data_IF_627842842211
#
_entry.id   IF_627842842211
#
_cell.length_a   1.000
_cell.length_b   1.000
_cell.length_c   1.000
_cell.angle_alpha   90.00
_cell.angle_beta   90.00
_cell.angle_gamma   90.00
#
_symmetry.space_group_name_H-M   'P 1'
#
loop_
_entity.id
_entity.type
_entity.pdbx_description
1 polymer ?
#
# COMPACT_ATOMS: atom_id res chain seq x y z
N UNK A 1 -30.83 22.06 -54.51
CA UNK A 1 -30.82 21.40 -55.00
C UNK A 1 -28.56 21.20 -54.15
N UNK A 2 -28.47 20.55 -53.35
CA UNK A 2 -27.08 20.07 -52.88
C UNK A 2 -25.94 20.56 -53.72
N UNK A 3 -25.13 21.11 -53.32
CA UNK A 3 -24.00 20.17 -52.65
C UNK A 3 -22.81 21.12 -52.69
N UNK A 4 -22.00 20.76 -51.77
CA UNK A 4 -20.41 20.86 -51.01
C UNK A 4 -19.28 21.08 -52.46
N UNK A 5 -17.86 22.15 -52.04
CA UNK A 5 -16.92 21.98 -51.81
C UNK A 5 -16.25 22.78 -51.34
N UNK A 6 -16.02 22.49 -49.84
CA UNK A 6 -14.40 23.03 -48.95
C UNK A 6 -13.43 21.68 -49.03
N UNK A 7 -12.25 22.94 -48.98
CA UNK A 7 -11.21 22.73 -48.49
C UNK A 7 -10.26 23.80 -49.10
N UNK A 8 -9.64 24.50 -47.92
CA UNK A 8 -8.09 24.19 -48.44
C UNK A 8 -7.71 25.09 -46.82
N UNK A 9 -7.04 24.44 -45.52
CA UNK A 9 -5.82 24.62 -45.16
C UNK A 9 -5.08 25.85 -44.71
N UNK A 10 -5.07 26.29 -43.73
CA UNK A 10 -4.05 27.67 -42.95
C UNK A 10 -3.53 27.08 -41.90
N UNK A 11 -2.22 27.05 -42.54
CA UNK A 11 -1.47 27.00 -41.59
C UNK A 11 -1.16 27.98 -40.20
N UNK A 12 -0.92 28.28 -38.64
CA UNK A 12 -0.30 29.02 -37.89
C UNK A 12 0.70 28.35 -37.46
N UNK A 13 1.39 29.34 -37.56
CA UNK A 13 3.06 29.56 -37.09
C UNK A 13 3.15 29.99 -35.80
N UNK A 14 4.34 29.08 -34.78
CA UNK A 14 4.74 29.44 -33.78
C UNK A 14 5.18 30.91 -33.55
N UNK A 15 5.24 31.84 -32.81
CA UNK A 15 5.92 32.52 -32.46
C UNK A 15 6.16 32.61 -31.07
N UNK A 16 7.40 32.37 -30.70
CA UNK A 16 8.37 32.49 -28.98
C UNK A 16 8.60 33.79 -28.24
N UNK A 17 7.90 33.80 -27.10
CA UNK A 17 8.47 34.33 -26.10
C UNK A 17 9.00 35.87 -25.66
N UNK A 18 8.24 36.20 -24.50
CA UNK A 18 9.45 37.27 -23.55
C UNK A 18 8.79 36.89 -22.35
N UNK A 19 10.18 36.86 -21.77
CA UNK A 19 9.95 35.87 -20.22
C UNK A 19 9.68 37.68 -19.94
N UNK A 20 8.88 37.15 -18.40
CA UNK A 20 8.68 37.69 -16.74
C UNK A 20 9.23 36.33 -16.12
N UNK A 21 10.79 36.72 -15.59
CA UNK A 21 11.21 36.60 -14.35
C UNK A 21 11.04 36.35 -13.52
N UNK A 22 10.03 35.70 -12.69
CA UNK A 22 9.78 35.20 -11.36
C UNK A 22 10.29 34.31 -10.79
N UNK A 23 11.63 34.46 -10.41
CA UNK A 23 12.36 32.98 -9.60
C UNK A 23 11.95 33.06 -8.35
N UNK A 24 10.60 32.06 -8.64
CA UNK A 24 10.15 31.24 -7.56
C UNK A 24 11.17 29.61 -7.62
N UNK A 25 12.08 29.43 -7.01
CA UNK A 25 13.05 28.19 -7.06
C UNK A 25 11.34 27.49 -7.11
N UNK A 26 11.70 26.21 -7.80
CA UNK A 26 10.66 25.06 -7.69
C UNK A 26 10.88 24.25 -6.36
N UNK A 27 10.35 24.69 -5.15
CA UNK A 27 10.48 23.70 -4.24
C UNK A 27 9.72 22.10 -4.71
N UNK A 28 10.98 21.28 -5.25
CA UNK A 28 10.43 20.06 -5.04
C UNK A 28 9.71 19.76 -4.30
N UNK A 29 8.18 19.90 -3.84
CA UNK A 29 7.33 18.84 -3.49
C UNK A 29 7.74 17.54 -3.60
N UNK A 30 8.63 17.28 -2.93
CA UNK A 30 8.38 15.33 -2.80
C UNK A 30 7.31 14.78 -2.81
N UNK A 31 6.68 13.92 -4.16
CA UNK A 31 5.98 13.56 -4.11
C UNK A 31 5.75 12.30 -3.61
N UNK A 32 5.35 12.78 -2.24
CA UNK A 32 4.45 11.64 -1.13
C UNK A 32 3.11 11.16 -2.38
N UNK A 33 3.26 9.76 -1.76
CA UNK A 33 1.91 9.04 -2.96
C UNK A 33 0.79 10.45 -2.81
N UNK A 34 -0.01 10.26 -4.09
CA UNK A 34 -0.92 10.92 -3.61
C UNK A 34 -2.16 10.49 -3.25
N UNK A 35 -2.52 10.31 -2.05
CA UNK A 35 -3.25 9.23 -1.43
C UNK A 35 -4.72 10.20 -1.85
N UNK A 36 -5.27 9.53 -3.13
CA UNK A 36 -6.70 10.45 -3.37
C UNK A 36 -7.88 10.93 -2.57
N UNK A 37 -8.35 11.75 -2.30
CA UNK A 37 -9.32 11.77 -1.55
C UNK A 37 -10.28 11.65 -2.34
N UNK A 38 -10.55 10.28 -2.12
CA UNK A 38 -12.12 9.53 -3.13
C UNK A 38 -12.40 8.19 -2.11
N UNK A 39 -13.47 9.06 -1.98
CA UNK A 39 -14.54 7.80 -1.33
C UNK A 39 -14.27 6.71 -0.81
N UNK A 40 -13.85 6.73 0.71
CA UNK A 40 -13.12 5.93 1.74
C UNK A 40 -13.73 4.74 2.09
N UNK A 41 -14.54 4.50 0.99
CA UNK A 41 -15.40 3.43 1.72
C UNK A 41 -14.64 1.99 1.77
N UNK A 42 -15.56 0.63 2.68
CA UNK A 42 -14.58 -0.44 2.73
C UNK A 42 -14.28 -1.52 1.56
N UNK A 43 -15.17 -1.03 -0.06
CA UNK A 43 -14.84 -1.75 -0.88
C UNK A 43 -13.31 -1.44 -1.82
N UNK A 44 -13.30 0.39 -1.86
CA UNK A 44 -12.53 0.88 -2.23
C UNK A 44 -11.41 0.20 -1.56
N UNK A 45 -10.78 0.90 -0.29
CA UNK A 45 -9.67 0.45 0.19
C UNK A 45 -8.91 -0.83 0.08
N UNK A 46 -10.05 -1.69 0.15
CA UNK A 46 -9.76 -3.20 -0.37
C UNK A 46 -9.26 -3.76 -1.94
N UNK A 47 -10.10 -2.87 -2.61
CA UNK A 47 -9.24 -3.20 -3.75
C UNK A 47 -8.35 -2.43 -4.29
N UNK A 48 -7.44 -1.31 -4.12
CA UNK A 48 -6.01 -0.50 -3.70
C UNK A 48 -5.56 -1.68 -2.92
N UNK A 49 -5.82 -1.98 -1.53
CA UNK A 49 -4.79 -3.16 -1.05
C UNK A 49 -4.35 -4.07 -2.44
N UNK A 50 -5.00 -4.87 -2.55
CA UNK A 50 -5.49 -6.24 -3.60
C UNK A 50 -4.39 -5.42 -4.70
N UNK A 51 -4.43 -4.18 -5.40
CA UNK A 51 -3.97 -3.95 -6.66
C UNK A 51 -2.42 -3.72 -6.07
N UNK A 52 -2.24 -2.73 -4.93
CA UNK A 52 -0.92 -2.22 -4.93
C UNK A 52 0.26 -3.15 -3.54
N UNK A 53 -0.35 -3.71 -3.35
CA UNK A 53 0.13 -4.31 -2.00
C UNK A 53 0.32 -6.16 -1.95
N UNK A 54 -0.86 -6.76 -2.02
CA UNK A 54 -0.99 -7.92 -2.45
C UNK A 54 0.04 -9.12 -2.53
N UNK A 55 0.75 -8.51 -4.16
CA UNK A 55 1.67 -8.83 -4.40
C UNK A 55 3.27 -8.82 -3.83
N UNK A 56 3.75 -8.44 -3.40
CA UNK A 56 4.64 -7.76 -2.25
C UNK A 56 4.67 -8.74 -1.15
N UNK A 57 5.74 -9.62 -2.02
CA UNK A 57 5.56 -11.39 -1.06
C UNK A 57 7.00 -11.02 -0.75
N UNK A 58 7.17 -11.60 0.37
CA UNK A 58 8.98 -11.33 1.21
C UNK A 58 9.67 -12.85 0.31
N UNK A 59 11.03 -12.69 0.47
CA UNK A 59 12.11 -13.73 -0.25
C UNK A 59 11.78 -15.04 -0.05
N UNK A 60 12.07 -16.19 -0.77
CA UNK A 60 12.05 -17.37 -0.14
C UNK A 60 12.90 -17.93 0.08
N UNK A 61 13.01 -18.89 0.98
CA UNK A 61 13.91 -18.82 1.90
C UNK A 61 15.43 -19.26 1.56
N UNK A 62 15.49 -20.23 0.40
CA UNK A 62 16.69 -20.11 -0.29
C UNK A 62 17.43 -18.65 -0.87
N UNK A 63 16.54 -17.80 -0.96
CA UNK A 63 17.38 -16.06 -1.13
C UNK A 63 17.73 -15.31 0.14
N UNK A 64 17.00 -15.83 1.21
CA UNK A 64 17.28 -15.61 2.48
C UNK A 64 19.17 -15.96 2.91
N UNK A 65 19.05 -17.48 2.59
CA UNK A 65 20.47 -17.89 3.30
C UNK A 65 21.53 -17.44 2.10
N UNK A 66 21.27 -16.75 1.09
CA UNK A 66 21.96 -16.16 0.21
C UNK A 66 22.65 -14.97 0.40
N UNK A 67 21.54 -14.35 1.16
CA UNK A 67 21.80 -12.63 1.90
C UNK A 67 22.78 -12.53 2.98
N UNK A 68 23.36 -11.56 2.39
CA UNK A 68 24.26 -10.26 4.08
C UNK A 68 23.44 -9.59 4.10
N UNK A 69 23.56 -9.50 5.51
CA UNK A 69 22.60 -8.70 6.72
C UNK A 69 22.21 -7.13 5.97
N UNK A 70 23.52 -6.72 5.43
CA UNK A 70 23.03 -5.51 4.59
C UNK A 70 21.86 -5.60 3.34
N UNK A 71 22.02 -6.63 2.87
CA UNK A 71 20.95 -6.36 1.52
C UNK A 71 19.55 -7.09 2.02
N UNK A 72 19.42 -7.59 3.49
CA UNK A 72 18.28 -7.53 3.98
C UNK A 72 16.98 -6.31 3.74
N UNK A 73 17.25 -5.27 4.41
CA UNK A 73 16.29 -3.67 4.54
C UNK A 73 16.01 -3.69 2.79
N UNK A 74 16.70 -4.26 1.72
CA UNK A 74 16.88 -4.14 0.59
C UNK A 74 15.60 -4.96 -0.21
N UNK A 75 16.07 -6.31 -0.09
CA UNK A 75 15.45 -6.96 -0.03
C UNK A 75 13.49 -7.71 0.59
N UNK A 76 13.60 -7.56 2.14
CA UNK A 76 12.37 -7.27 2.54
C UNK A 76 11.35 -6.15 2.74
N UNK A 77 12.04 -4.75 1.78
CA UNK A 77 11.66 -3.56 1.52
C UNK A 77 9.52 -4.17 1.21
N UNK A 78 9.77 -4.70 0.26
CA UNK A 78 8.12 -4.82 -0.45
C UNK A 78 6.95 -5.52 0.79
N UNK A 79 7.97 -6.54 1.32
CA UNK A 79 6.98 -7.46 1.98
C UNK A 79 6.87 -5.98 3.09
N UNK A 80 7.91 -5.33 4.13
CA UNK A 80 7.29 -4.51 4.82
C UNK A 80 6.57 -3.52 4.45
N UNK A 81 6.13 -3.28 3.05
CA UNK A 81 5.35 -2.15 2.58
C UNK A 81 3.88 -2.63 2.57
N UNK A 82 3.51 -3.88 2.10
CA UNK A 82 2.78 -4.79 2.64
C UNK A 82 2.54 -4.50 3.75
N UNK A 83 2.88 -5.22 5.06
CA UNK A 83 2.82 -5.25 6.32
C UNK A 83 2.42 -3.93 6.92
N UNK A 84 2.79 -2.96 6.41
CA UNK A 84 3.05 -1.62 7.07
C UNK A 84 1.22 -1.55 6.78
N UNK A 85 0.56 -1.70 5.09
CA UNK A 85 -0.30 -0.95 4.60
C UNK A 85 -1.80 -2.00 5.40
N UNK A 86 -1.14 -3.10 5.81
CA UNK A 86 -1.87 -3.84 6.63
C UNK A 86 -2.33 -3.58 8.17
N UNK A 87 -1.02 -2.95 8.40
CA UNK A 87 -0.96 -2.38 9.69
C UNK A 87 -2.01 -0.94 9.70
N UNK A 88 -1.78 -0.52 9.37
CA UNK A 88 -2.79 1.13 8.72
C UNK A 88 -4.47 0.24 8.93
N UNK A 89 -4.55 -0.80 7.93
CA UNK A 89 -5.92 -1.17 7.57
C UNK A 89 -6.73 -1.35 8.69
N UNK A 90 -6.06 -2.87 9.61
CA UNK A 90 -6.56 -3.26 10.78
C UNK A 90 -6.49 -2.05 11.71
N UNK A 91 -5.80 -1.33 11.94
CA UNK A 91 -5.79 0.09 12.87
C UNK A 91 -7.00 0.90 12.50
N UNK A 92 -7.20 0.86 11.47
CA UNK A 92 -8.44 1.86 10.94
C UNK A 92 -10.21 0.99 11.00
N UNK A 93 -9.82 -0.03 10.84
CA UNK A 93 -10.89 -1.20 11.47
C UNK A 93 -11.15 -1.33 12.59
N UNK A 94 -9.97 -1.17 13.38
CA UNK A 94 -9.87 -1.84 15.32
C UNK A 94 -11.31 0.09 16.06
N UNK A 95 -10.51 0.96 14.87
CA UNK A 95 -11.11 2.77 15.36
C UNK A 95 -12.55 2.37 14.97
N UNK A 96 -12.85 2.16 13.51
CA UNK A 96 -14.24 2.27 13.39
C UNK A 96 -14.72 1.56 14.15
N UNK A 97 -16.10 2.22 14.93
CA UNK A 97 -17.27 1.53 15.35
C UNK A 97 -18.37 0.24 15.32
N UNK A 98 -18.63 0.67 13.64
CA UNK A 98 -19.51 -0.26 12.87
C UNK A 98 -18.32 -1.97 12.53
N UNK A 99 -17.14 -1.38 11.80
CA UNK A 99 -16.60 -2.42 11.83
C UNK A 99 -16.14 -3.07 12.65
N UNK A 100 -15.40 -2.21 14.15
CA UNK A 100 -15.46 -2.97 15.71
C UNK A 100 -16.35 -4.25 16.06
N UNK A 101 -17.92 -3.63 15.82
CA UNK A 101 -19.05 -4.47 15.85
C UNK A 101 -19.04 -5.53 14.79
N UNK A 102 -19.17 -5.45 13.93
CA UNK A 102 -19.16 -6.66 13.06
C UNK A 102 -17.85 -7.76 12.86
N UNK A 103 -16.52 -7.70 13.91
CA UNK A 103 -15.58 -8.65 14.63
C UNK A 103 -15.99 -9.63 15.15
N UNK A 104 -15.73 -11.01 15.70
CA UNK A 104 -15.78 -11.39 16.70
C UNK A 104 -14.73 -10.68 17.44
N UNK A 105 -14.58 -11.78 19.23
CA UNK A 105 -14.09 -11.21 20.17
C UNK A 105 -12.26 -11.90 19.32
N UNK A 106 -12.34 -12.84 18.82
CA UNK A 106 -11.16 -13.81 18.30
C UNK A 106 -10.04 -12.94 17.21
N UNK A 107 -11.38 -12.12 16.46
CA UNK A 107 -10.75 -11.36 15.13
C UNK A 107 -10.11 -10.07 15.85
N UNK A 108 -10.97 -9.35 16.97
CA UNK A 108 -10.43 -8.24 17.25
C UNK A 108 -9.31 -8.71 17.47
N UNK A 109 -8.81 -9.57 18.79
CA UNK A 109 -7.32 -9.59 19.33
C UNK A 109 -7.02 -9.90 18.29
N UNK A 110 -7.07 -10.61 17.21
CA UNK A 110 -5.89 -11.19 16.29
C UNK A 110 -5.42 -9.85 15.95
N UNK A 111 -6.41 -8.90 14.85
CA UNK A 111 -5.83 -7.30 14.50
C UNK A 111 -5.44 -6.43 15.83
N UNK A 112 -5.02 -6.81 16.81
CA UNK A 112 -4.58 -5.93 18.02
C UNK A 112 -2.92 -6.62 18.33
N UNK A 113 -2.61 -7.75 17.63
CA UNK A 113 -1.44 -8.30 17.00
C UNK A 113 -0.15 -7.64 16.67
N UNK A 114 0.99 -6.84 17.20
CA UNK A 114 1.26 -6.37 16.18
C UNK A 114 2.32 -7.30 15.07
N UNK A 115 2.97 -6.51 13.80
CA UNK A 115 3.27 -7.50 12.87
C UNK A 115 4.82 -7.27 13.14
N UNK A 116 5.86 -8.25 12.96
CA UNK A 116 7.40 -8.07 13.22
C UNK A 116 7.36 -7.03 12.05
N UNK A 117 8.80 -6.18 12.99
CA UNK A 117 9.57 -5.15 12.10
C UNK A 117 10.82 -5.66 11.10
N UNK A 118 10.05 -5.68 9.72
CA UNK A 118 10.71 -5.87 8.83
C UNK A 118 11.61 -5.28 8.60
N UNK A 119 12.43 -4.14 9.39
CA UNK A 119 13.71 -3.59 8.83
C UNK A 119 14.58 -3.77 9.38
N UNK A 120 16.10 -3.36 8.39
CA UNK A 120 17.06 -3.42 8.90
C UNK A 120 17.62 -3.94 10.24
N UNK A 121 17.52 -3.13 11.16
CA UNK A 121 17.86 -3.36 12.44
C UNK A 121 17.06 -4.15 13.25
N UNK A 122 15.96 -4.63 13.26
CA UNK A 122 15.39 -5.69 13.70
C UNK A 122 15.70 -7.26 13.07
N UNK A 123 15.94 -6.91 12.09
CA UNK A 123 16.31 -8.25 10.93
C UNK A 123 17.72 -8.74 11.33
N UNK A 124 18.75 -7.52 11.99
CA UNK A 124 20.31 -8.05 12.06
C UNK A 124 20.51 -8.18 13.59
N UNK A 125 19.82 -7.33 14.57
CA UNK A 125 20.08 -7.06 15.94
C UNK A 125 19.75 -8.27 16.81
N UNK A 126 18.57 -9.50 16.53
CA UNK A 126 18.00 -10.30 16.73
C UNK A 126 18.62 -11.14 17.01
N UNK A 127 20.23 -11.38 16.78
CA UNK A 127 20.45 -12.41 16.31
C UNK A 127 19.60 -13.90 15.84
N UNK A 128 18.73 -13.70 14.74
CA UNK A 128 17.68 -14.79 13.89
C UNK A 128 18.49 -15.06 13.49
N UNK A 129 19.15 -16.26 13.80
CA UNK A 129 19.57 -17.77 12.73
C UNK A 129 18.61 -17.47 11.65
N UNK A 130 19.14 -18.33 10.56
CA UNK A 130 18.62 -18.51 9.86
C UNK A 130 17.08 -19.47 9.81
N UNK A 131 17.27 -20.58 10.42
CA UNK A 131 15.93 -21.03 10.91
C UNK A 131 15.09 -20.78 12.29
N UNK A 132 15.69 -19.80 12.96
CA UNK A 132 14.67 -19.13 13.39
C UNK A 132 13.88 -17.71 12.72
N UNK A 133 15.20 -17.29 11.78
CA UNK A 133 14.32 -16.57 10.98
C UNK A 133 13.46 -16.70 9.79
N UNK A 134 13.45 -17.99 9.42
CA UNK A 134 12.81 -18.85 8.02
C UNK A 134 11.14 -18.96 8.99
N UNK A 135 11.40 -19.63 10.13
CA UNK A 135 10.32 -19.78 11.46
C UNK A 135 8.96 -19.08 11.12
N UNK A 136 9.95 -17.47 11.84
CA UNK A 136 9.43 -15.74 11.71
C UNK A 136 8.54 -16.03 10.45
N UNK A 137 9.23 -16.34 9.62
CA UNK A 137 8.67 -15.46 8.37
C UNK A 137 7.73 -16.04 7.53
N UNK A 138 7.32 -17.54 7.98
CA UNK A 138 6.61 -18.40 7.95
C UNK A 138 5.45 -18.26 8.94
N UNK A 139 5.35 -17.32 9.89
CA UNK A 139 4.45 -17.54 10.85
C UNK A 139 4.10 -16.10 10.61
N UNK A 140 4.59 -15.10 10.39
CA UNK A 140 4.07 -13.60 9.79
C UNK A 140 2.91 -13.76 8.15
N UNK A 141 3.84 -15.07 7.33
CA UNK A 141 2.81 -15.16 6.21
C UNK A 141 1.69 -15.55 6.88
N UNK A 142 1.39 -16.43 7.55
CA UNK A 142 0.23 -16.91 8.03
C UNK A 142 -0.90 -16.09 8.95
N UNK A 143 0.05 -15.25 9.97
CA UNK A 143 -0.57 -13.97 10.51
C UNK A 143 -1.02 -13.01 8.94
N UNK A 144 -0.33 -12.90 8.11
CA UNK A 144 -0.78 -11.48 7.02
C UNK A 144 -2.08 -12.19 6.48
N UNK A 145 -2.34 -13.53 5.99
CA UNK A 145 -2.96 -14.13 5.23
C UNK A 145 -4.98 -14.24 6.47
N UNK A 146 -4.19 -14.45 8.02
CA UNK A 146 -5.17 -14.19 8.78
C UNK A 146 -6.17 -12.87 8.42
N UNK A 147 -5.41 -11.78 8.74
CA UNK A 147 -5.46 -10.31 8.74
C UNK A 147 -6.23 -10.25 7.21
N UNK A 148 -5.67 -10.90 6.32
CA UNK A 148 -6.23 -10.33 4.74
C UNK A 148 -7.47 -11.27 4.71
N UNK A 149 -7.77 -12.06 5.39
CA UNK A 149 -8.95 -12.93 5.80
C UNK A 149 -10.00 -11.76 6.40
N UNK A 150 -9.86 -11.35 7.25
CA UNK A 150 -10.50 -10.68 8.18
C UNK A 150 -10.98 -9.33 7.43
N UNK A 151 -10.16 -8.56 6.59
CA UNK A 151 -10.34 -7.55 5.99
C UNK A 151 -11.09 -7.56 5.06
N UNK A 152 -11.00 -8.90 4.16
CA UNK A 152 -11.68 -8.70 2.91
C UNK A 152 -13.57 -9.03 3.83
N UNK A 153 -13.63 -9.83 4.46
CA UNK A 153 -14.68 -9.85 5.07
C UNK A 153 -14.97 -9.02 5.20
N UNK A 154 -14.80 -7.90 6.22
CA UNK A 154 -14.86 -6.58 6.15
C UNK A 154 -15.50 -5.90 5.07
N UNK A 155 -14.88 -5.82 3.89
CA UNK A 155 -15.18 -5.54 3.01
C UNK A 155 -16.26 -5.78 2.00
N UNK A 156 -16.32 -7.47 2.26
CA UNK A 156 -17.63 -7.70 1.58
C UNK A 156 -18.77 -7.76 1.76
N UNK A 157 -18.86 -7.69 3.02
CA UNK A 157 -20.23 -7.53 3.87
C UNK A 157 -20.50 -6.04 4.44
N UNK A 158 -19.60 -4.86 4.86
CA UNK A 158 -19.63 -3.75 4.86
C UNK A 158 -19.18 -2.70 3.78
N UNK A 159 -19.61 -2.95 2.43
CA UNK A 159 -18.68 -2.24 1.43
C UNK A 159 -18.67 -0.52 1.59
N UNK A 160 -20.00 0.16 2.18
CA UNK A 160 -20.14 1.35 2.12
C UNK A 160 -20.10 2.01 3.12
N UNK A 161 -19.37 1.51 3.93
CA UNK A 161 -18.64 2.61 5.17
C UNK A 161 -17.68 3.01 4.65
N UNK A 162 -17.78 4.36 4.87
CA UNK A 162 -16.93 5.80 4.93
C UNK A 162 -17.17 6.56 5.95
N UNK A 163 -16.19 6.92 6.71
CA UNK A 163 -16.24 7.72 7.79
C UNK A 163 -17.29 9.04 7.63
N UNK A 164 -18.40 8.86 7.77
CA UNK A 164 -19.24 10.16 7.96
C UNK A 164 -19.07 11.30 8.64
N UNK A 165 -18.56 12.31 7.84
CA UNK A 165 -18.22 13.68 8.39
C UNK A 165 -18.62 13.67 9.62
#
# INVERSE_FOLDING_TARGET
MKLYTTLNVTLVAITVITMLSASAAPMYARPGPIIPEQNENVAVWWKDYMLLHSMKVPPIPAQIDMLNDKDFGFHFKPFRQRVAQLDHLKTWALKNPEMRRALTEHQRDLLQKPFFEWNSPALTSDKLDPVSLHSRLEAEKLFVADVESILHDLAKHLPDLSPRP
#
